data_IF_900473245882
#
_entry.id   IF_900473245882
#
_cell.length_a   1.000
_cell.length_b   1.000
_cell.length_c   1.000
_cell.angle_alpha   90.00
_cell.angle_beta   90.00
_cell.angle_gamma   90.00
#
_symmetry.space_group_name_H-M   'P 1'
#
loop_
_entity.id
_entity.type
_entity.pdbx_description
1 polymer ?
#
# COMPACT_ATOMS: atom_id res chain seq x y z
N UNK A 1 -5.72 20.27 -6.79
CA UNK A 1 -4.84 19.52 -5.94
C UNK A 1 -4.30 17.68 -6.77
N UNK A 2 -3.15 17.68 -6.74
CA UNK A 2 -2.91 16.39 -6.65
C UNK A 2 -3.22 15.35 -5.42
N UNK A 3 -4.16 14.45 -5.79
CA UNK A 3 -4.35 13.91 -4.75
C UNK A 3 -3.96 12.29 -4.29
N UNK A 4 -3.01 11.89 -3.44
CA UNK A 4 -2.59 10.54 -3.30
C UNK A 4 -3.68 9.68 -2.36
N UNK A 5 -4.04 8.26 -2.79
CA UNK A 5 -4.71 7.72 -1.57
C UNK A 5 -3.60 6.51 -1.58
N UNK A 6 -2.95 6.60 -0.03
CA UNK A 6 -1.65 5.22 0.15
C UNK A 6 -2.46 4.55 0.77
N UNK A 7 -1.90 3.04 0.63
CA UNK A 7 -2.43 2.01 1.34
C UNK A 7 -1.07 1.19 1.77
N UNK A 8 -1.60 0.54 3.29
CA UNK A 8 -0.65 0.02 3.72
C UNK A 8 -0.92 -0.71 5.00
N UNK A 9 -0.68 -2.40 4.64
CA UNK A 9 -0.93 -3.27 5.58
C UNK A 9 -1.32 -2.84 6.98
N UNK A 10 -0.14 -2.77 7.73
CA UNK A 10 0.24 -2.48 9.22
C UNK A 10 1.29 -1.58 9.58
N UNK A 11 0.86 -0.98 10.24
CA UNK A 11 1.04 0.24 11.06
C UNK A 11 1.84 -0.21 12.44
N UNK A 12 3.68 -0.24 11.86
CA UNK A 12 4.11 -0.72 13.02
C UNK A 12 5.33 0.18 12.84
N UNK A 13 6.49 0.06 13.65
CA UNK A 13 8.01 1.03 13.90
C UNK A 13 9.03 0.05 12.58
N UNK A 14 8.63 -0.86 11.81
CA UNK A 14 9.39 -1.32 10.81
C UNK A 14 10.01 -0.96 9.86
N UNK A 15 10.91 -0.82 8.46
CA UNK A 15 11.60 -0.73 7.83
C UNK A 15 10.69 -0.04 6.92
N UNK A 16 9.59 -0.27 6.37
CA UNK A 16 8.42 0.11 4.87
C UNK A 16 7.70 0.79 5.55
N UNK A 17 7.07 0.87 7.21
CA UNK A 17 6.71 2.11 6.95
C UNK A 17 7.48 3.50 7.53
N UNK A 18 9.12 3.18 8.04
CA UNK A 18 9.24 4.01 8.24
C UNK A 18 9.94 4.89 6.46
N UNK A 19 10.16 4.15 5.87
CA UNK A 19 10.55 5.06 4.28
C UNK A 19 8.94 5.51 4.16
N UNK A 20 8.21 4.88 4.11
CA UNK A 20 6.27 5.13 3.63
C UNK A 20 6.15 6.57 4.54
N UNK A 21 6.76 6.92 5.88
CA UNK A 21 6.20 8.10 6.79
C UNK A 21 7.42 9.27 5.92
N UNK A 22 8.60 8.93 5.83
CA UNK A 22 9.23 10.00 5.31
C UNK A 22 8.81 10.32 3.82
N UNK A 23 8.69 9.36 2.72
CA UNK A 23 8.06 10.22 1.96
C UNK A 23 6.46 11.00 1.66
N UNK A 24 5.68 10.25 2.62
CA UNK A 24 4.29 11.12 2.93
C UNK A 24 4.58 12.32 3.39
N UNK A 25 5.55 12.74 4.36
CA UNK A 25 6.20 13.94 5.26
C UNK A 25 6.37 14.22 3.75
N UNK A 26 7.41 14.25 3.19
CA UNK A 26 7.51 14.98 2.18
C UNK A 26 6.94 15.51 1.26
N UNK A 27 5.76 14.22 0.74
CA UNK A 27 4.58 15.40 -0.36
C UNK A 27 3.78 16.03 -0.03
N UNK A 28 3.87 15.69 1.07
CA UNK A 28 2.62 16.76 2.25
C UNK A 28 3.19 18.16 2.33
N UNK A 29 4.49 18.12 2.75
CA UNK A 29 5.13 19.54 2.72
C UNK A 29 5.09 20.13 1.29
N UNK A 30 5.20 19.56 0.35
CA UNK A 30 4.89 19.76 -1.28
C UNK A 30 2.94 20.13 -2.09
N UNK A 31 2.50 20.05 -0.62
CA UNK A 31 0.75 20.54 -0.72
C UNK A 31 0.23 19.73 -1.62
N UNK A 32 0.86 18.32 -1.54
CA UNK A 32 -0.16 17.36 -1.79
C UNK A 32 -1.09 16.64 -0.86
N UNK A 33 -2.43 16.45 -1.57
CA UNK A 33 -3.30 15.54 -0.29
C UNK A 33 -3.23 14.53 -0.57
N UNK A 34 -2.77 13.76 0.83
CA UNK A 34 -2.83 12.39 1.48
C UNK A 34 -3.73 12.04 1.99
N UNK A 35 -4.66 10.71 1.70
CA UNK A 35 -5.55 9.52 2.15
C UNK A 35 -4.64 8.55 2.55
N UNK A 36 -4.31 8.35 3.67
CA UNK A 36 -3.95 7.17 4.39
C UNK A 36 -4.23 5.98 4.78
N UNK A 37 -4.76 4.81 4.26
CA UNK A 37 -5.46 4.01 4.72
C UNK A 37 -4.04 2.78 5.30
N UNK A 38 -4.71 2.92 6.50
CA UNK A 38 -3.42 1.73 7.22
C UNK A 38 -4.18 0.93 8.56
N UNK A 39 -3.81 0.10 9.28
CA UNK A 39 -4.34 -0.32 10.09
C UNK A 39 -4.59 0.38 11.79
N UNK A 40 -5.10 -0.59 12.36
CA UNK A 40 -5.14 0.61 13.77
C UNK A 40 -4.29 0.86 14.81
N UNK A 41 -3.30 -0.05 14.17
CA UNK A 41 -1.94 -0.76 15.44
C UNK A 41 -1.46 0.60 15.55
N UNK A 42 -0.29 0.60 16.64
CA UNK A 42 0.68 1.56 16.79
C UNK A 42 1.64 1.98 16.46
N UNK A 43 2.12 2.98 15.77
CA UNK A 43 3.49 2.82 14.68
C UNK A 43 3.59 4.05 13.90
N UNK A 44 4.75 4.04 13.20
CA UNK A 44 5.29 5.14 13.25
C UNK A 44 4.77 6.27 12.09
N UNK A 45 3.49 5.71 11.40
CA UNK A 45 2.79 6.33 10.72
C UNK A 45 1.64 7.48 11.40
N UNK A 46 1.47 7.24 12.59
CA UNK A 46 1.14 8.19 13.31
C UNK A 46 1.59 9.54 13.52
N UNK A 47 2.56 9.49 13.36
CA UNK A 47 3.22 10.91 13.53
C UNK A 47 2.86 11.67 12.11
N UNK A 48 2.22 11.14 11.22
CA UNK A 48 1.46 11.63 9.93
C UNK A 48 -0.03 12.70 10.59
N UNK A 49 -0.30 12.25 11.83
CA UNK A 49 -1.83 12.43 11.88
C UNK A 49 -1.54 14.07 12.19
N UNK A 50 -0.24 14.99 12.40
CA UNK A 50 0.38 15.79 12.52
C UNK A 50 0.14 16.74 11.26
N UNK A 51 -0.03 16.50 9.95
CA UNK A 51 0.50 17.01 9.17
C UNK A 51 -0.65 17.31 8.44
N UNK A 52 -0.92 18.85 8.13
CA UNK A 52 -2.13 19.65 7.57
C UNK A 52 -2.47 18.68 6.40
N UNK A 53 -2.50 18.17 5.46
CA UNK A 53 -2.38 17.45 4.26
C UNK A 53 -2.79 16.00 4.35
N UNK A 54 -2.47 15.42 5.43
CA UNK A 54 -2.73 14.06 5.47
C UNK A 54 -4.18 13.67 6.29
N UNK A 55 -4.71 12.56 5.71
CA UNK A 55 -6.30 12.37 6.43
C UNK A 55 -6.00 10.97 6.96
N UNK A 56 -6.10 10.19 7.52
CA UNK A 56 -5.59 9.03 7.76
C UNK A 56 -7.32 7.74 8.47
N UNK A 57 -7.41 7.09 7.40
CA UNK A 57 -8.16 6.05 7.56
C UNK A 57 -7.56 4.92 7.84
N UNK A 58 -8.36 4.62 9.38
CA UNK A 58 -7.75 3.06 10.10
C UNK A 58 -8.93 2.19 10.27
N UNK A 59 -8.23 0.73 9.59
CA UNK A 59 -9.21 -0.46 10.17
C UNK A 59 -8.18 -1.81 10.82
N UNK A 60 -9.33 -2.60 11.28
CA UNK A 60 -9.13 -3.10 12.65
C UNK A 60 -8.08 -4.80 11.61
N UNK A 61 -6.79 -4.77 11.88
CA UNK A 61 -5.58 -5.64 11.38
C UNK A 61 -5.16 -6.41 12.74
N UNK A 62 -5.10 -7.76 13.11
CA UNK A 62 -4.34 -7.72 14.38
C UNK A 62 -3.73 -9.47 13.49
N UNK A 63 -2.48 -9.49 14.16
CA UNK A 63 -1.85 -10.80 13.90
C UNK A 63 -2.15 -11.67 14.80
N UNK A 64 -2.97 -13.20 14.27
CA UNK A 64 -3.12 -14.14 15.15
C UNK A 64 -2.03 -15.32 15.10
N UNK A 65 -1.65 -15.92 16.05
CA UNK A 65 -0.42 -17.43 16.46
C UNK A 65 -1.49 -18.26 15.57
N UNK A 66 -2.81 -18.20 15.30
CA UNK A 66 -3.04 -19.08 14.50
C UNK A 66 -3.19 -19.12 12.89
N UNK A 67 -2.70 -19.49 12.16
CA UNK A 67 -2.11 -19.03 10.43
C UNK A 67 -3.66 -18.65 9.57
N UNK A 68 -4.64 -19.91 9.91
CA UNK A 68 -5.59 -19.92 9.63
C UNK A 68 -6.47 -18.10 9.75
N UNK A 69 -6.49 -17.91 10.76
CA UNK A 69 -7.06 -16.50 11.69
C UNK A 69 -6.14 -15.21 10.81
N UNK A 70 -4.90 -15.15 10.21
CA UNK A 70 -4.31 -14.43 9.84
C UNK A 70 -4.85 -14.47 8.41
N UNK A 71 -4.53 -15.38 8.16
CA UNK A 71 -5.23 -15.46 6.45
C UNK A 71 -6.83 -14.99 6.50
N UNK A 72 -7.42 -15.11 7.44
CA UNK A 72 -9.18 -14.78 7.17
C UNK A 72 -9.05 -13.19 6.82
N UNK A 73 -8.31 -12.80 7.97
CA UNK A 73 -8.05 -11.60 8.82
C UNK A 73 -7.07 -10.39 7.52
N UNK A 74 -6.44 -11.31 6.82
CA UNK A 74 -5.83 -10.63 5.49
C UNK A 74 -6.60 -10.65 4.67
N UNK A 75 -7.47 -11.36 4.29
CA UNK A 75 -8.48 -11.52 3.32
C UNK A 75 -9.92 -10.70 3.27
N UNK A 76 -10.07 -10.35 4.72
CA UNK A 76 -11.05 -9.24 5.22
C UNK A 76 -10.50 -8.43 5.11
N UNK A 77 -9.63 -7.83 5.34
CA UNK A 77 -8.68 -6.44 4.87
C UNK A 77 -8.54 -6.26 3.22
N UNK A 78 -8.60 -6.94 2.71
CA UNK A 78 -8.47 -7.07 1.14
C UNK A 78 -9.67 -6.55 0.28
N UNK A 79 -10.68 -7.51 1.03
CA UNK A 79 -12.29 -6.90 0.89
C UNK A 79 -12.72 -5.32 1.36
N UNK A 80 -12.23 -5.51 2.20
CA UNK A 80 -12.64 -3.96 3.30
C UNK A 80 -12.15 -2.85 2.28
N UNK A 81 -10.51 -3.11 2.13
CA UNK A 81 -9.97 -1.92 1.11
C UNK A 81 -10.09 -1.85 0.06
N UNK A 82 -10.64 -2.97 -0.85
CA UNK A 82 -10.91 -3.18 -2.57
C UNK A 82 -12.40 -2.16 -2.43
N UNK A 83 -13.72 -2.36 -1.45
CA UNK A 83 -14.45 -1.71 -1.21
C UNK A 83 -14.44 -0.13 -0.86
N UNK A 84 -13.42 -0.12 0.03
CA UNK A 84 -12.86 1.15 0.30
C UNK A 84 -12.68 2.27 -0.89
N UNK A 85 -12.10 1.35 -1.93
CA UNK A 85 -11.50 2.30 -2.61
C UNK A 85 -12.57 2.82 -3.37
N UNK A 86 -13.92 2.25 -3.66
CA UNK A 86 -14.85 3.01 -4.42
C UNK A 86 -15.39 4.46 -4.13
N UNK A 87 -14.97 4.58 -3.23
CA UNK A 87 -15.24 6.04 -2.61
C UNK A 87 -14.66 7.04 -3.58
N UNK A 88 -13.75 6.82 -4.50
CA UNK A 88 -12.65 7.44 -5.25
C UNK A 88 -13.14 7.54 -6.48
N UNK A 89 -13.82 6.70 -6.94
CA UNK A 89 -14.65 6.01 -8.47
C UNK A 89 -14.79 7.78 -9.28
N UNK A 90 -15.62 8.78 -8.96
CA UNK A 90 -15.86 9.68 -10.01
C UNK A 90 -14.89 10.40 -9.58
N UNK A 91 -13.54 11.00 -8.58
CA UNK A 91 -12.84 11.41 -8.50
C UNK A 91 -11.38 11.31 -9.82
N UNK A 92 -11.44 12.76 -10.47
CA UNK A 92 -10.46 12.33 -11.60
C UNK A 92 -9.04 13.02 -10.58
N UNK A 93 -7.91 13.19 -11.40
CA UNK A 93 -6.33 13.04 -11.06
C UNK A 93 -5.97 12.52 -9.68
N UNK A 94 -6.55 11.02 -9.36
CA UNK A 94 -5.91 10.49 -7.85
C UNK A 94 -5.22 9.60 -8.67
N UNK A 95 -4.27 9.44 -7.71
CA UNK A 95 -2.73 8.01 -7.73
C UNK A 95 -3.41 7.13 -6.24
N UNK A 96 -3.32 5.90 -6.45
CA UNK A 96 -3.15 5.03 -6.11
C UNK A 96 -2.04 4.80 -5.50
N UNK A 97 -1.46 4.64 -4.15
CA UNK A 97 -0.31 4.84 -3.84
C UNK A 97 0.13 3.46 -2.88
N UNK A 98 0.49 2.19 -3.49
CA UNK A 98 0.40 0.69 -2.97
C UNK A 98 1.80 0.97 -2.17
N UNK A 99 2.04 0.56 -1.10
CA UNK A 99 3.10 0.45 -0.13
C UNK A 99 2.91 -1.26 0.28
N UNK A 100 4.39 -1.62 -0.51
CA UNK A 100 4.39 -3.40 -0.33
C UNK A 100 3.69 -4.03 -0.95
N UNK A 101 4.33 -5.06 -1.03
CA UNK A 101 3.15 -6.34 -1.99
C UNK A 101 1.62 -6.36 -1.46
N UNK A 102 1.43 -6.51 0.07
CA UNK A 102 0.64 -6.78 0.83
C UNK A 102 -1.07 -6.05 0.11
N UNK A 103 -0.87 -5.23 -0.24
CA UNK A 103 -2.39 -4.44 -0.18
C UNK A 103 -3.08 -4.64 -1.52
N UNK A 104 -3.21 -5.76 -2.21
CA UNK A 104 -3.80 -6.19 -3.50
C UNK A 104 -4.91 -5.38 -3.84
N UNK A 105 -6.30 -5.45 -2.59
CA UNK A 105 -7.49 -5.50 -2.72
C UNK A 105 -7.71 -3.88 -3.52
N UNK A 106 -6.82 -2.76 -2.93
CA UNK A 106 -6.82 -1.35 -3.29
C UNK A 106 -6.15 -1.40 -4.73
N UNK A 107 -4.90 -2.38 -4.60
CA UNK A 107 -4.46 -1.83 -6.10
C UNK A 107 -5.34 -2.57 -7.51
N UNK A 108 -6.41 -3.88 -7.03
CA UNK A 108 -7.07 -4.29 -8.18
C UNK A 108 -8.26 -2.89 -7.96
N UNK A 109 -9.09 -2.76 -7.14
CA UNK A 109 -9.64 -1.59 -7.35
C UNK A 109 -9.59 -0.14 -7.86
N UNK A 110 -8.05 0.37 -7.80
CA UNK A 110 -7.79 0.92 -8.19
C UNK A 110 -7.33 1.01 -10.29
N UNK A 111 -6.60 -0.24 -10.37
CA UNK A 111 -6.76 -0.74 -12.13
C UNK A 111 -8.41 -0.80 -12.79
N UNK A 112 -9.62 -1.46 -11.56
CA UNK A 112 -10.79 -1.28 -12.43
C UNK A 112 -11.54 0.13 -12.52
N UNK A 113 -10.92 0.88 -11.82
CA UNK A 113 -11.74 1.93 -12.31
C UNK A 113 -10.67 3.19 -12.91
N UNK A 114 -9.77 2.83 -13.61
CA UNK A 114 -8.62 3.57 -14.74
C UNK A 114 -7.94 4.50 -13.77
N UNK A 115 -7.57 3.88 -12.25
CA UNK A 115 -6.91 4.96 -11.58
C UNK A 115 -5.51 4.67 -11.59
N UNK A 116 -4.23 6.06 -12.09
CA UNK A 116 -3.10 5.23 -12.04
C UNK A 116 -2.37 4.33 -10.57
N UNK A 117 -2.06 3.13 -10.72
CA UNK A 117 -1.53 2.31 -9.59
C UNK A 117 -0.13 2.18 -9.39
N UNK A 118 0.51 2.65 -8.62
CA UNK A 118 1.89 2.99 -8.19
C UNK A 118 2.89 2.00 -7.01
N UNK A 119 2.93 1.36 -6.83
CA UNK A 119 3.61 0.08 -6.09
C UNK A 119 4.54 0.85 -5.64
N UNK A 120 4.97 0.45 -4.58
CA UNK A 120 6.21 0.82 -3.83
C UNK A 120 6.45 -0.64 -3.09
N UNK A 121 7.70 -1.24 -4.01
CA UNK A 121 8.00 -2.66 -3.68
C UNK A 121 9.41 -2.72 -2.78
N UNK A 122 9.16 -3.23 -1.22
CA UNK A 122 9.95 -3.79 -0.37
C UNK A 122 10.39 -4.97 -0.49
N UNK A 123 9.91 -5.90 -0.44
CA UNK A 123 9.92 -6.94 -0.34
C UNK A 123 11.00 -8.33 -1.15
N UNK A 124 11.83 -8.85 -0.89
CA UNK A 124 12.20 -10.02 -2.23
C UNK A 124 11.79 -11.03 -2.21
N UNK A 125 10.57 -11.13 -2.91
CA UNK A 125 9.37 -11.83 -3.19
C UNK A 125 9.94 -13.08 -3.43
N UNK A 126 10.63 -13.37 -4.25
CA UNK A 126 11.21 -14.02 -4.79
C UNK A 126 12.39 -15.15 -4.71
N UNK A 127 12.90 -14.64 -2.85
CA UNK A 127 13.18 -15.68 -2.00
C UNK A 127 12.19 -15.91 -1.21
N UNK A 128 11.22 -15.09 -0.97
CA UNK A 128 10.37 -15.72 0.18
C UNK A 128 9.27 -16.86 -0.06
N UNK A 129 9.22 -17.18 -0.97
CA UNK A 129 8.31 -18.60 -1.59
C UNK A 129 7.23 -18.60 -2.32
N UNK A 130 6.45 -19.09 -2.50
CA UNK A 130 5.57 -19.10 -3.86
C UNK A 130 4.44 -17.85 -3.38
N UNK A 131 4.18 -17.68 -1.93
CA UNK A 131 2.89 -16.51 -1.61
C UNK A 131 3.45 -15.11 -2.41
N UNK A 132 4.53 -14.81 -1.80
CA UNK A 132 4.77 -13.59 -2.40
C UNK A 132 5.39 -13.56 -4.00
N UNK A 133 5.80 -14.63 -4.09
CA UNK A 133 6.31 -14.76 -6.00
C UNK A 133 4.99 -14.63 -6.33
N UNK A 134 3.54 -14.74 -6.14
CA UNK A 134 2.06 -14.70 -6.53
C UNK A 134 1.58 -13.00 -6.53
N UNK A 135 2.20 -12.51 -5.30
CA UNK A 135 1.58 -11.04 -5.48
C UNK A 135 2.60 -10.24 -6.06
N UNK A 136 3.79 -10.73 -6.45
CA UNK A 136 4.50 -9.94 -7.26
C UNK A 136 4.02 -10.02 -8.73
N UNK A 137 3.70 -11.17 -9.04
CA UNK A 137 3.24 -10.86 -10.01
C UNK A 137 1.92 -9.84 -10.44
N UNK A 138 0.76 -10.66 -9.40
CA UNK A 138 -0.16 -9.42 -9.23
C UNK A 138 0.20 -7.97 -9.55
N UNK A 139 1.32 -7.51 -8.38
CA UNK A 139 1.82 -6.65 -8.63
C UNK A 139 2.18 -6.23 -10.19
N UNK A 140 2.90 -6.70 -10.57
CA UNK A 140 3.17 -6.51 -12.64
C UNK A 140 2.05 -5.83 -13.29
N UNK A 141 0.90 -7.35 -12.95
CA UNK A 141 -0.40 -7.02 -14.03
C UNK A 141 -0.86 -5.60 -13.17
N UNK A 142 -0.86 -5.49 -12.25
CA UNK A 142 -1.74 -3.99 -11.91
C UNK A 142 -1.21 -2.68 -11.73
N UNK A 143 0.42 -2.64 -11.67
CA UNK A 143 0.94 -1.62 -11.54
C UNK A 143 1.00 -0.77 -12.87
N UNK A 144 0.93 0.58 -12.65
CA UNK A 144 1.07 1.39 -13.77
C UNK A 144 2.34 1.86 -13.77
N UNK A 145 3.44 1.87 -12.61
CA UNK A 145 4.74 2.33 -12.22
C UNK A 145 4.89 1.50 -10.92
N UNK A 146 6.05 0.91 -10.62
CA UNK A 146 6.71 0.50 -9.73
C UNK A 146 7.72 0.54 -9.08
N UNK A 147 8.03 1.71 -7.81
CA UNK A 147 9.53 1.89 -7.22
C UNK A 147 9.92 0.88 -6.67
N UNK A 148 11.60 0.86 -6.95
CA UNK A 148 11.79 -0.23 -6.16
C UNK A 148 12.83 -0.25 -5.00
N UNK A 149 12.99 -0.30 -3.90
CA UNK A 149 14.15 0.25 -2.89
C UNK A 149 15.42 0.00 -3.37
N UNK A 150 15.61 -0.68 -4.11
CA UNK A 150 17.00 -1.58 -4.80
C UNK A 150 17.36 -1.62 -6.48
N UNK A 151 18.65 -1.71 -6.73
CA UNK A 151 18.67 -2.13 -8.01
C UNK A 151 18.60 -3.97 -8.18
N UNK A 152 19.06 -4.56 -6.64
CA UNK A 152 18.61 -5.36 -6.92
C UNK A 152 17.23 -6.04 -6.77
N UNK A 153 16.79 -6.13 -6.42
CA UNK A 153 14.83 -5.67 -6.73
C UNK A 153 14.21 -5.28 -7.77
N UNK A 154 14.53 -4.35 -8.27
CA UNK A 154 14.47 -3.89 -10.14
C UNK A 154 14.96 -5.18 -10.59
N UNK A 155 16.08 -5.76 -10.53
CA UNK A 155 16.91 -6.51 -11.36
C UNK A 155 15.82 -8.23 -11.52
N UNK A 156 15.67 -8.45 -10.30
CA UNK A 156 14.96 -9.28 -9.91
C UNK A 156 12.99 -9.38 -10.87
N UNK A 157 12.73 -8.03 -10.86
CA UNK A 157 11.59 -7.76 -11.30
C UNK A 157 11.85 -8.12 -13.01
N UNK A 158 12.91 -7.70 -13.76
CA UNK A 158 12.83 -7.64 -15.22
C UNK A 158 13.77 -9.31 -15.59
N UNK A 159 14.27 -10.44 -14.68
CA UNK A 159 14.70 -11.55 -15.00
C UNK A 159 12.94 -12.25 -16.12
N UNK A 160 12.03 -11.82 -16.63
CA UNK A 160 10.98 -12.73 -16.88
C UNK A 160 11.27 -12.65 -18.72
#
# INVERSE_FOLDING_TARGET
MKKIVCFHLLNDYSGSPKVLNLILKGLSMKGYEIDLVTSRNTGILDELSSCKYVKMYRYRYLFSNNPLFTILRYLYVQVYTFAFSFRYIFRKNIIFYINTLLPVGPALAGRLMGKRVVYHYHENAFAKGLFYKTLAYMMQCLASNIICVSNFQRNNLKKK
#
